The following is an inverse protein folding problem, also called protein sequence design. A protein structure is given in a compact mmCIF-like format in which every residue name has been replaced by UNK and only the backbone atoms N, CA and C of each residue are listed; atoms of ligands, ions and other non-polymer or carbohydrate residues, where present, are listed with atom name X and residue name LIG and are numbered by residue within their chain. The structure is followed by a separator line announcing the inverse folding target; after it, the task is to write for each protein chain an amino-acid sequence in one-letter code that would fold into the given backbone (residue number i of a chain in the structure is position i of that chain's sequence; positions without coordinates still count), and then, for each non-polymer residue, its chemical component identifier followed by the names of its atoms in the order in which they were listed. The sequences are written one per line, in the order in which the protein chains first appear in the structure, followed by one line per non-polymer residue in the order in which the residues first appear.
data_IF_455435423008
#
_entry.id   IF_455435423008
#
_cell.length_a   1.000
_cell.length_b   1.000
_cell.length_c   1.000
_cell.angle_alpha   90.00
_cell.angle_beta   90.00
_cell.angle_gamma   90.00
#
_symmetry.space_group_name_H-M   'P 1'
#
loop_
_entity.id
_entity.type
_entity.pdbx_description
1 polymer ?
#
# COMPACT_ATOMS: atom_id res chain seq x y z
N UNK A 1 10.68 9.02 28.58
CA UNK A 1 9.81 8.23 28.67
C UNK A 1 9.60 8.46 27.10
N UNK A 2 8.51 9.59 26.82
CA UNK A 2 8.10 9.52 25.19
C UNK A 2 8.89 9.30 24.33
N UNK A 3 10.28 9.65 24.28
CA UNK A 3 11.03 10.08 22.30
C UNK A 3 11.62 8.71 22.26
N UNK A 4 11.69 7.69 23.55
CA UNK A 4 11.90 6.64 23.68
C UNK A 4 10.81 5.70 22.44
N UNK A 5 9.96 6.01 23.43
CA UNK A 5 8.76 5.17 22.45
C UNK A 5 8.65 5.22 20.88
N UNK A 6 8.60 6.39 20.55
CA UNK A 6 8.35 7.41 19.73
C UNK A 6 10.15 6.94 18.39
N UNK A 7 10.96 6.73 19.10
CA UNK A 7 11.96 6.11 18.33
C UNK A 7 11.84 4.31 18.19
N UNK A 8 11.48 3.80 18.79
CA UNK A 8 11.21 2.43 19.27
C UNK A 8 10.04 1.79 17.72
N UNK A 9 9.16 2.95 18.06
CA UNK A 9 8.06 2.51 16.75
C UNK A 9 8.30 2.98 14.97
N UNK A 10 9.39 3.97 15.24
CA UNK A 10 9.54 4.24 14.12
C UNK A 10 10.79 3.29 13.63
N UNK A 11 11.41 2.26 14.31
CA UNK A 11 12.45 1.33 14.17
C UNK A 11 11.74 -0.11 13.26
N UNK A 12 10.63 -0.25 14.03
CA UNK A 12 9.73 -1.29 14.06
C UNK A 12 8.72 -0.94 12.80
N UNK A 13 8.21 0.20 12.66
CA UNK A 13 7.54 -0.10 11.04
C UNK A 13 9.06 0.31 10.21
N UNK A 14 9.73 0.24 10.12
CA UNK A 14 10.62 0.68 9.35
C UNK A 14 11.28 -0.81 8.86
N UNK A 15 11.18 -1.57 10.05
CA UNK A 15 11.43 -3.65 9.90
C UNK A 15 10.57 -4.20 9.25
N UNK A 16 8.72 -3.19 9.48
CA UNK A 16 8.04 -3.98 8.80
C UNK A 16 7.63 -3.44 7.18
N UNK A 17 8.15 -2.42 7.02
CA UNK A 17 8.25 -1.95 5.35
C UNK A 17 9.26 -2.87 4.76
N UNK A 18 10.59 -3.05 5.07
CA UNK A 18 11.61 -3.79 4.59
C UNK A 18 10.89 -5.07 5.05
N UNK A 19 10.45 -5.78 5.46
CA UNK A 19 9.99 -7.51 5.04
C UNK A 19 8.23 -7.53 4.14
N UNK A 20 8.08 -6.35 4.04
CA UNK A 20 6.98 -6.37 2.89
C UNK A 20 7.30 -5.72 1.79
N UNK A 21 8.42 -5.16 1.51
CA UNK A 21 9.20 -4.97 0.31
C UNK A 21 10.37 -5.91 -0.44
N UNK A 22 10.24 -6.65 0.72
CA UNK A 22 10.91 -8.37 0.30
C UNK A 22 9.87 -9.44 -0.23
N UNK A 23 8.88 -9.38 0.55
CA UNK A 23 7.82 -10.30 0.21
C UNK A 23 7.14 -9.91 -1.47
N UNK A 24 6.87 -8.68 -1.29
CA UNK A 24 6.54 -7.84 -2.75
C UNK A 24 7.69 -8.56 -3.83
N UNK A 25 9.03 -8.23 -3.66
CA UNK A 25 10.08 -8.38 -4.85
C UNK A 25 10.25 -9.77 -5.40
N UNK A 26 9.90 -10.72 -4.34
CA UNK A 26 9.74 -12.49 -4.61
C UNK A 26 8.57 -11.86 -4.97
N UNK A 27 7.27 -12.07 -4.84
CA UNK A 27 6.23 -12.07 -5.42
C UNK A 27 6.23 -11.43 -7.10
N UNK A 28 6.78 -10.14 -7.25
CA UNK A 28 7.38 -9.90 -8.65
C UNK A 28 8.30 -10.75 -9.78
N UNK A 29 9.20 -11.00 -9.01
CA UNK A 29 10.01 -11.84 -9.71
C UNK A 29 9.76 -13.65 -9.62
N UNK A 30 9.27 -14.12 -9.18
CA UNK A 30 8.61 -15.59 -8.94
C UNK A 30 7.47 -15.45 -9.81
N UNK A 31 6.72 -14.87 -9.42
CA UNK A 31 4.95 -15.26 -9.57
C UNK A 31 5.07 -14.60 -11.06
N UNK A 32 5.08 -13.34 -11.04
CA UNK A 32 5.05 -12.19 -12.39
C UNK A 32 6.68 -12.69 -13.70
N UNK A 33 7.50 -13.26 -13.11
CA UNK A 33 8.34 -13.92 -13.95
C UNK A 33 9.43 -12.44 -14.69
N UNK A 34 9.26 -11.34 -13.54
CA UNK A 34 9.89 -10.12 -14.05
C UNK A 34 11.65 -10.44 -13.55
N UNK A 35 12.94 -9.62 -14.12
CA UNK A 35 13.89 -9.49 -13.77
C UNK A 35 13.76 -9.14 -12.16
N UNK A 36 15.04 -9.17 -11.33
CA UNK A 36 14.91 -8.51 -10.15
C UNK A 36 15.32 -6.81 -9.85
N UNK A 37 15.75 -6.46 -11.47
CA UNK A 37 16.10 -5.13 -11.96
C UNK A 37 14.63 -4.54 -11.94
N UNK A 38 13.72 -5.05 -12.69
CA UNK A 38 12.37 -4.32 -13.29
C UNK A 38 11.62 -4.65 -11.94
N UNK A 39 11.56 -5.58 -11.04
CA UNK A 39 10.91 -5.64 -10.22
C UNK A 39 11.37 -4.71 -9.01
N UNK A 40 12.48 -4.39 -8.99
CA UNK A 40 12.62 -3.33 -7.92
C UNK A 40 12.25 -1.70 -8.06
N UNK A 41 12.66 -1.64 -9.97
CA UNK A 41 12.27 -0.47 -10.54
C UNK A 41 10.74 0.08 -9.79
N UNK A 42 9.72 -1.07 -10.28
CA UNK A 42 8.34 -1.08 -9.25
C UNK A 42 8.25 -0.61 -8.33
N UNK A 43 8.34 -1.55 -7.31
CA UNK A 43 8.74 -0.86 -5.94
C UNK A 43 8.83 0.40 -5.11
N UNK A 44 10.50 1.27 -5.87
CA UNK A 44 11.09 1.79 -5.87
C UNK A 44 9.79 3.35 -6.12
N UNK A 45 9.37 2.95 -7.58
CA UNK A 45 8.67 3.91 -7.65
C UNK A 45 7.23 4.30 -7.29
N UNK A 46 6.91 2.84 -6.64
CA UNK A 46 5.82 3.47 -5.35
C UNK A 46 6.20 3.23 -4.40
N UNK A 47 7.00 3.22 -3.79
CA UNK A 47 8.19 3.86 -2.62
C UNK A 47 7.87 5.60 -2.68
N UNK A 48 8.35 5.98 -3.77
CA UNK A 48 8.26 7.86 -4.12
C UNK A 48 7.48 8.30 -4.00
N UNK A 49 6.24 7.60 -4.78
CA UNK A 49 4.76 8.34 -4.56
C UNK A 49 4.10 8.05 -3.19
N UNK A 50 4.46 6.94 -2.51
CA UNK A 50 3.91 6.75 -1.05
C UNK A 50 4.89 8.37 -0.58
N UNK A 51 5.44 8.74 -0.83
CA UNK A 51 6.28 10.00 -0.22
C UNK A 51 5.72 11.76 -0.54
N UNK A 52 5.85 11.80 -1.83
CA UNK A 52 5.34 12.47 -2.65
C UNK A 52 3.78 12.30 -2.05
N UNK A 53 3.16 11.67 -2.50
CA UNK A 53 1.70 12.13 -2.17
C UNK A 53 0.91 12.55 -1.07
N UNK A 54 1.80 12.34 0.16
CA UNK A 54 0.99 13.07 1.35
C UNK A 54 1.29 15.04 0.95
N UNK A 55 2.41 15.39 0.30
CA UNK A 55 2.54 16.73 -0.07
C UNK A 55 1.68 17.62 -0.79
N UNK A 56 0.97 16.28 -1.78
CA UNK A 56 -0.20 16.86 -2.82
C UNK A 56 -1.32 16.95 -2.01
N UNK A 57 -1.62 15.94 -0.95
CA UNK A 57 -2.99 16.06 -0.22
C UNK A 57 -3.09 16.85 0.76
N UNK A 58 -1.68 17.41 1.20
CA UNK A 58 -1.84 18.61 2.06
C UNK A 58 -1.99 19.97 2.15
N UNK A 59 -1.79 19.93 0.12
CA UNK A 59 -2.40 21.22 -0.93
C UNK A 59 -3.87 21.05 -1.07
N UNK A 60 -4.23 20.10 -0.98
CA UNK A 60 -5.69 19.88 -1.38
C UNK A 60 -6.64 19.98 -0.26
N UNK A 61 -5.93 19.44 1.19
CA UNK A 61 -7.02 19.07 2.07
C UNK A 61 -7.00 20.87 2.60
N UNK A 62 -6.36 21.65 2.72
CA UNK A 62 -6.71 23.10 3.04
C UNK A 62 -7.90 23.78 2.23
N UNK A 63 -8.64 22.75 1.32
CA UNK A 63 -9.77 23.33 0.94
C UNK A 63 -11.45 22.65 1.17
N UNK A 64 -10.95 21.42 2.06
CA UNK A 64 -12.49 20.75 1.71
C UNK A 64 -13.41 19.86 2.38
N UNK A 65 -12.04 19.14 3.29
CA UNK A 65 -12.14 18.11 4.40
C UNK A 65 -11.98 18.01 5.92
N UNK A 66 -12.73 17.83 6.37
CA UNK A 66 -12.44 17.96 7.87
C UNK A 66 -11.64 16.39 8.40
N UNK A 67 -10.67 16.79 9.26
CA UNK A 67 -9.67 15.61 9.66
C UNK A 67 -10.46 14.05 10.11
N UNK A 68 -11.52 14.12 10.48
CA UNK A 68 -12.23 12.92 10.87
C UNK A 68 -13.16 12.55 9.44
N UNK A 69 -13.30 12.90 8.60
CA UNK A 69 -13.77 12.24 7.14
C UNK A 69 -12.76 11.82 6.66
N UNK A 70 -11.64 12.70 6.67
CA UNK A 70 -10.42 11.96 5.55
C UNK A 70 -9.38 10.65 6.18
N UNK A 71 -9.71 10.48 7.44
CA UNK A 71 -9.33 9.49 8.55
C UNK A 71 -10.37 8.05 7.73
N UNK A 72 -11.08 8.25 8.23
CA UNK A 72 -12.01 7.67 7.84
C UNK A 72 -11.95 6.93 6.32
N UNK A 73 -12.11 7.64 5.17
CA UNK A 73 -11.90 7.24 4.02
C UNK A 73 -10.70 6.81 3.27
N UNK A 74 -9.17 7.13 3.99
CA UNK A 74 -8.39 6.64 4.26
C UNK A 74 -8.34 5.65 4.53
N UNK A 75 -8.78 4.75 5.85
CA UNK A 75 -8.83 3.69 6.23
C UNK A 75 -9.46 2.95 5.62
N UNK A 76 -10.92 3.38 4.81
CA UNK A 76 -11.55 2.34 4.23
C UNK A 76 -10.63 2.16 2.28
N UNK A 77 -9.87 3.44 2.04
CA UNK A 77 -8.76 3.03 0.60
C UNK A 77 -7.93 2.02 0.98
N UNK A 78 -7.35 2.50 2.08
CA UNK A 78 -6.35 1.10 2.58
C UNK A 78 -6.68 -0.72 2.77
N UNK A 79 -7.99 -0.25 4.22
CA UNK A 79 -8.88 -1.69 3.57
C UNK A 79 -9.13 -2.26 2.36
N UNK A 80 -9.76 -1.52 1.23
CA UNK A 80 -9.80 -1.94 -0.22
C UNK A 80 -8.94 -2.25 -0.83
N UNK A 81 -7.32 -1.15 -0.77
CA UNK A 81 -6.18 -1.54 -1.36
C UNK A 81 -5.33 -3.07 -0.96
N UNK A 82 -5.20 -3.49 0.15
CA UNK A 82 -5.51 -4.38 0.88
C UNK A 82 -5.75 -5.90 0.10
N UNK A 83 -7.07 -5.41 0.01
CA UNK A 83 -8.02 -6.29 -0.41
C UNK A 83 -8.00 -6.91 -1.88
N UNK A 84 -7.60 -5.53 -2.39
CA UNK A 84 -7.23 -5.91 -4.27
C UNK A 84 -5.87 -6.86 -4.16
N UNK A 85 -4.93 -6.50 -3.40
CA UNK A 85 -3.43 -6.82 -3.60
C UNK A 85 -3.66 -8.41 -3.22
N UNK A 86 -4.75 -8.87 -2.14
CA UNK A 86 -4.99 -10.03 -2.35
C UNK A 86 -5.33 -11.09 -2.77
N UNK A 87 -6.60 -10.33 -3.69
CA UNK A 87 -7.25 -10.82 -5.27
C UNK A 87 -6.44 -10.94 -6.25
N UNK A 88 -5.37 -10.15 -6.37
CA UNK A 88 -4.67 -10.18 -7.72
C UNK A 88 -3.68 -11.31 -7.48
N UNK A 89 -3.51 -11.89 -6.50
CA UNK A 89 -2.74 -13.58 -6.12
C UNK A 89 -3.80 -14.58 -6.79
N UNK A 90 -3.34 -15.04 -7.91
CA UNK A 90 -3.71 -16.21 -8.49
C UNK A 90 -4.99 -16.88 -7.62
N UNK A 91 -4.05 -17.80 -6.35
CA UNK A 91 -5.05 -18.64 -5.45
C UNK A 91 -6.39 -17.90 -5.13
N UNK A 92 -6.44 -16.83 -5.98
CA UNK A 92 -7.94 -16.23 -5.20
C UNK A 92 -8.72 -15.54 -6.18
N UNK A 93 -7.83 -15.41 -7.26
CA UNK A 93 -9.36 -15.10 -8.61
C UNK A 93 -8.99 -16.24 -9.68
N UNK A 94 -8.36 -17.41 -9.81
CA UNK A 94 -7.87 -18.71 -10.37
C UNK A 94 -9.70 -19.07 -10.37
N UNK A 95 -10.45 -18.88 -11.61
CA UNK A 95 -11.68 -19.40 -11.71
C UNK A 95 -11.41 -20.68 -11.64
N UNK A 96 -12.86 -21.14 -11.89
CA UNK A 96 -13.38 -22.86 -11.31
C UNK A 96 -12.15 -23.91 -12.38
N UNK A 97 -11.63 -23.34 -13.02
CA UNK A 97 -10.86 -24.56 -13.67
C UNK A 97 -9.45 -24.65 -12.98
N UNK A 98 -9.09 -25.40 -12.10
CA UNK A 98 -8.50 -26.25 -11.59
C UNK A 98 -6.59 -26.09 -11.79
N UNK A 99 -6.55 -25.73 -13.02
CA UNK A 99 -5.16 -25.19 -13.93
C UNK A 99 -4.36 -24.36 -13.14
N UNK A 100 -4.86 -23.31 -12.35
CA UNK A 100 -3.97 -21.90 -12.02
C UNK A 100 -4.33 -22.07 -10.68
N UNK A 101 -3.99 -22.81 -9.69
CA UNK A 101 -3.82 -23.28 -8.17
C UNK A 101 -2.25 -22.81 -7.91
N UNK A 102 -1.72 -23.07 -8.84
CA UNK A 102 -0.11 -22.92 -8.40
C UNK A 102 0.50 -21.21 -9.23
N UNK A 103 1.35 -21.04 -7.97
CA UNK A 103 2.19 -19.98 -8.31
C UNK A 103 2.83 -19.61 -9.51
N UNK A 104 2.12 -20.00 -10.72
CA UNK A 104 2.92 -20.23 -12.22
C UNK A 104 2.76 -18.94 -12.78
N UNK A 105 4.22 -17.92 -13.59
CA UNK A 105 4.16 -17.17 -13.90
C UNK A 105 2.67 -17.42 -15.50
N UNK A 106 2.47 -18.09 -15.85
CA UNK A 106 1.11 -18.48 -17.30
C UNK A 106 -0.13 -18.26 -16.46
N UNK A 107 -0.23 -18.28 -15.32
CA UNK A 107 -1.88 -17.45 -14.92
C UNK A 107 -1.93 -16.40 -14.48
N UNK A 108 -0.69 -15.52 -14.46
CA UNK A 108 -1.13 -13.85 -14.31
C UNK A 108 -1.35 -12.80 -15.69
N UNK A 109 -3.10 -13.13 -15.52
CA UNK A 109 -3.66 -11.89 -17.13
C UNK A 109 -3.23 -10.66 -16.87
N UNK A 110 -3.67 -9.92 -17.23
CA UNK A 110 -3.74 -8.53 -17.53
C UNK A 110 -4.45 -7.85 -16.26
N UNK A 111 -5.60 -8.56 -16.02
CA UNK A 111 -6.66 -8.10 -14.89
C UNK A 111 -5.77 -8.33 -13.32
N UNK A 112 -5.49 -9.28 -13.30
CA UNK A 112 -4.50 -9.27 -11.85
C UNK A 112 -3.49 -8.23 -12.00
N UNK A 113 -2.96 -8.44 -12.74
CA UNK A 113 -1.91 -6.92 -12.87
C UNK A 113 -2.41 -5.70 -12.81
N UNK A 114 -3.79 -5.34 -13.11
CA UNK A 114 -4.47 -4.16 -13.44
C UNK A 114 -4.70 -4.17 -11.97
N UNK A 115 -5.48 -5.42 -11.28
CA UNK A 115 -6.14 -4.84 -9.87
C UNK A 115 -5.19 -5.10 -8.54
N UNK A 116 -3.76 -5.33 -8.90
CA UNK A 116 -2.59 -5.44 -8.28
C UNK A 116 -2.12 -3.64 -8.16
N UNK A 117 -2.08 -3.44 -9.63
CA UNK A 117 -1.75 -1.67 -9.64
C UNK A 117 -2.91 -0.73 -8.99
N UNK A 118 -4.24 -0.91 -9.25
CA UNK A 118 -4.86 0.01 -8.84
C UNK A 118 -5.00 -0.68 -6.81
N UNK A 119 -4.55 -1.67 -6.22
CA UNK A 119 -4.79 -1.85 -4.45
C UNK A 119 -3.42 -1.13 -4.28
N UNK A 120 -2.79 -0.95 -4.90
CA UNK A 120 -0.99 -0.71 -4.65
C UNK A 120 -1.17 1.24 -4.87
N UNK A 121 -1.80 1.52 -5.55
CA UNK A 121 -2.69 2.83 -5.95
C UNK A 121 -3.61 3.42 -4.17
N UNK A 122 -4.64 2.62 -4.12
CA UNK A 122 -5.51 3.05 -3.15
C UNK A 122 -4.77 2.93 -1.72
N UNK A 123 -3.69 1.92 -1.31
CA UNK A 123 -2.90 2.01 -0.56
C UNK A 123 -1.94 3.09 -0.34
N UNK A 124 -1.38 3.62 -1.20
CA UNK A 124 -0.56 5.07 -0.90
C UNK A 124 -1.31 6.16 -1.14
N UNK A 125 -2.71 6.11 -1.37
CA UNK A 125 -3.21 7.29 -1.14
C UNK A 125 -3.69 7.39 0.32
N UNK A 126 -4.64 5.93 1.06
CA UNK A 126 -5.08 5.53 1.99
C UNK A 126 -4.23 6.09 2.96
N UNK A 127 -3.02 5.49 2.82
CA UNK A 127 -1.66 5.94 3.63
C UNK A 127 -1.09 7.51 3.72
N UNK A 128 -1.48 8.05 2.77
CA UNK A 128 -1.06 9.91 2.56
C UNK A 128 -2.04 10.16 3.10
N UNK A 129 -3.32 10.08 3.10
CA UNK A 129 -4.21 10.70 3.97
C UNK A 129 -4.00 10.66 5.40
N UNK A 130 -4.02 9.21 5.93
CA UNK A 130 -3.45 9.27 7.23
C UNK A 130 -2.21 10.09 7.67
N UNK A 131 -1.56 10.18 6.94
CA UNK A 131 -0.31 11.12 7.26
C UNK A 131 -0.28 12.02 7.75
N UNK A 132 -1.67 13.01 7.07
CA UNK A 132 -1.85 14.41 6.99
C UNK A 132 -2.96 14.72 8.26
N UNK A 133 -3.95 13.82 8.27
CA UNK A 133 -4.61 14.32 8.65
C UNK A 133 -4.76 13.48 10.40
N UNK A 134 -3.66 13.09 10.26
CA UNK A 134 -3.92 11.70 11.91
C UNK A 134 -3.50 12.86 13.46
N UNK A 135 -2.69 13.44 12.86
CA UNK A 135 -1.73 14.67 13.77
C UNK A 135 -3.01 15.68 14.02
N UNK A 136 -3.39 16.26 13.32
CA UNK A 136 -4.46 17.30 13.21
C UNK A 136 -5.47 16.94 14.23
N UNK A 137 -5.91 16.01 13.91
CA UNK A 137 -6.99 14.96 15.07
C UNK A 137 -6.89 14.49 16.12
N UNK A 138 -5.84 14.51 16.77
CA UNK A 138 -5.19 13.75 18.03
C UNK A 138 -4.66 15.27 18.66
N UNK A 139 -4.60 16.30 18.23
CA UNK A 139 -4.61 17.46 18.67
C UNK A 139 -5.81 18.30 19.07
N UNK A 140 -6.43 17.87 18.15
CA UNK A 140 -8.37 18.37 18.01
C UNK A 140 -8.80 17.75 19.36
N UNK A 141 -9.00 16.11 19.81
CA UNK A 141 -9.24 15.56 20.54
C UNK A 141 -8.53 15.76 22.35
N UNK A 142 -7.31 15.87 22.13
CA UNK A 142 -6.81 16.03 23.29
C UNK A 142 -6.52 18.02 23.99
N UNK A 143 -7.58 18.81 22.97
CA UNK A 143 -7.74 19.81 23.67
C UNK A 143 -8.70 20.59 24.59
#
# INVERSE_FOLDING_TARGET
MKSFVRISSLLWAEIFVNFALFVMQDYLTKVWNLDVTRAAAILNIWGAIAKILPLILLLLLDSSTGNFWMLTFSSILCSAGIGFIALSTPSLLGGPTHACEKFEPQCIGHVEKSIFYAGMVLINVGKAGHSVSLKPFLEDQNG
#
